data_IF_314314030872
#
_entry.id   IF_314314030872
#
_cell.length_a   1.000
_cell.length_b   1.000
_cell.length_c   1.000
_cell.angle_alpha   90.00
_cell.angle_beta   90.00
_cell.angle_gamma   90.00
#
_symmetry.space_group_name_H-M   'P 1'
#
loop_
_entity.id
_entity.type
_entity.pdbx_description
1 polymer ?
#
# COMPACT_ATOMS: atom_id res chain seq x y z
N UNK A 1 15.71 -5.47 -8.15
CA UNK A 1 14.52 -4.98 -6.87
C UNK A 1 14.71 -3.64 -6.61
N UNK A 2 13.90 -2.32 -6.41
CA UNK A 2 14.01 -1.60 -6.15
C UNK A 2 13.11 -1.44 -5.17
N UNK A 3 13.02 -1.48 -3.69
CA UNK A 3 12.36 -1.23 -2.45
C UNK A 3 12.47 0.79 -2.14
N UNK A 4 11.06 0.93 -1.72
CA UNK A 4 11.16 2.46 -1.76
C UNK A 4 11.13 2.07 -0.56
N UNK A 5 11.63 3.53 0.22
CA UNK A 5 12.49 3.39 1.30
C UNK A 5 11.27 4.60 2.35
N UNK A 6 10.30 4.82 1.85
CA UNK A 6 9.21 5.62 1.72
C UNK A 6 8.50 4.92 3.79
N UNK A 7 8.28 5.61 4.23
CA UNK A 7 7.39 4.90 5.36
C UNK A 7 5.98 5.21 5.92
N UNK A 8 5.84 6.38 4.87
CA UNK A 8 3.90 6.63 5.02
C UNK A 8 3.50 6.38 2.95
N UNK A 9 2.62 6.42 3.36
CA UNK A 9 2.02 6.46 1.74
C UNK A 9 1.74 7.82 0.89
N UNK A 10 2.03 9.08 1.40
CA UNK A 10 2.70 9.97 1.31
C UNK A 10 3.47 10.15 0.43
N UNK A 11 4.59 9.86 1.42
CA UNK A 11 5.96 9.77 1.30
C UNK A 11 6.29 8.90 -0.13
N UNK A 12 5.52 7.39 0.04
CA UNK A 12 5.50 6.79 -1.21
C UNK A 12 5.48 7.26 -2.68
N UNK A 13 4.36 7.53 -2.63
CA UNK A 13 3.61 8.61 -3.60
C UNK A 13 4.86 9.61 -4.06
N UNK A 14 5.22 10.58 -3.06
CA UNK A 14 6.08 11.65 -3.28
C UNK A 14 7.47 11.48 -4.08
N UNK A 15 7.99 10.67 -3.71
CA UNK A 15 9.38 9.78 -3.77
C UNK A 15 9.00 9.20 -5.37
N UNK A 16 8.25 8.71 -6.47
CA UNK A 16 8.28 7.70 -7.43
C UNK A 16 8.00 9.24 -8.58
N UNK A 17 8.69 9.15 -9.55
CA UNK A 17 9.12 9.73 -10.86
C UNK A 17 7.68 10.56 -11.21
N UNK A 18 7.84 11.82 -11.47
CA UNK A 18 6.85 13.00 -11.78
C UNK A 18 5.71 12.03 -12.64
N UNK A 19 6.13 11.22 -13.67
CA UNK A 19 5.31 10.75 -14.82
C UNK A 19 4.59 9.56 -14.23
N UNK A 20 4.75 8.61 -13.09
CA UNK A 20 4.38 7.84 -12.48
C UNK A 20 3.13 7.93 -11.19
N UNK A 21 3.30 9.67 -11.04
CA UNK A 21 2.70 10.04 -9.42
C UNK A 21 1.64 9.60 -10.14
N UNK A 22 1.00 10.66 -11.10
CA UNK A 22 -0.63 10.12 -11.54
C UNK A 22 -1.36 9.08 -11.53
N UNK A 23 -0.89 8.29 -12.09
CA UNK A 23 -1.22 6.97 -12.66
C UNK A 23 -1.11 6.27 -11.00
N UNK A 24 -0.17 6.48 -10.41
CA UNK A 24 -0.25 5.88 -9.08
C UNK A 24 -1.71 6.12 -8.02
N UNK A 25 -1.49 7.51 -7.85
CA UNK A 25 -2.83 8.46 -7.54
C UNK A 25 -4.17 8.06 -7.82
N UNK A 26 -4.53 7.73 -9.17
CA UNK A 26 -5.40 7.24 -9.51
C UNK A 26 -5.92 5.72 -8.70
N UNK A 27 -4.92 4.45 -8.79
CA UNK A 27 -4.80 3.64 -8.06
C UNK A 27 -4.76 3.52 -7.05
N UNK A 28 -4.47 4.46 -6.29
CA UNK A 28 -4.48 4.36 -4.50
C UNK A 28 -5.82 4.85 -4.49
N UNK A 29 -6.90 6.04 -5.19
CA UNK A 29 -7.62 5.97 -5.07
C UNK A 29 -8.94 5.56 -5.53
N UNK A 30 -8.70 4.84 -6.10
CA UNK A 30 -9.74 3.83 -6.85
C UNK A 30 -9.93 2.81 -6.02
N UNK A 31 -8.52 2.11 -5.14
CA UNK A 31 -8.56 1.33 -4.13
C UNK A 31 -9.48 1.63 -2.81
N UNK A 32 -8.84 2.64 -2.41
CA UNK A 32 -9.64 3.39 -1.12
C UNK A 32 -10.84 3.80 -1.15
N UNK A 33 -11.48 3.75 -2.37
CA UNK A 33 -13.34 4.07 -2.49
C UNK A 33 -13.81 2.80 -2.40
N UNK A 34 -13.34 2.07 -3.15
CA UNK A 34 -13.37 0.21 -2.71
C UNK A 34 -13.78 -0.62 -1.56
N UNK A 35 -12.94 -0.09 -0.92
CA UNK A 35 -11.66 -0.69 0.41
C UNK A 35 -13.00 -0.70 1.70
N UNK A 36 -13.67 -1.41 2.01
CA UNK A 36 -14.37 -1.44 2.72
C UNK A 36 -13.75 -1.04 4.37
N UNK A 37 -14.70 -0.41 4.70
CA UNK A 37 -14.00 0.54 6.28
C UNK A 37 -13.60 -0.13 7.69
N UNK A 38 -12.45 0.46 7.82
CA UNK A 38 -11.62 -1.00 8.90
C UNK A 38 -10.26 -1.12 8.42
N UNK A 39 -10.02 -1.24 7.22
CA UNK A 39 -8.88 -2.06 6.80
C UNK A 39 -8.03 -0.61 6.86
N UNK A 40 -6.50 -0.51 6.59
CA UNK A 40 -5.29 0.49 6.84
C UNK A 40 -4.39 0.05 6.18
N UNK A 41 -4.28 1.23 5.47
CA UNK A 41 -3.26 1.53 4.11
C UNK A 41 -1.85 1.78 4.73
N UNK A 42 -0.52 0.82 4.95
CA UNK A 42 0.42 1.00 5.17
C UNK A 42 1.64 0.70 4.34
N UNK A 43 2.40 1.20 4.35
CA UNK A 43 4.42 0.85 3.76
C UNK A 43 4.38 -0.61 4.08
N UNK A 44 4.34 -1.72 3.56
CA UNK A 44 5.11 -2.74 4.10
C UNK A 44 6.25 -3.26 2.75
N UNK A 45 7.24 -3.77 3.01
CA UNK A 45 8.33 -4.24 1.86
C UNK A 45 8.55 -3.16 1.02
N UNK A 46 8.91 -1.69 1.27
CA UNK A 46 8.44 -0.78 0.13
C UNK A 46 7.48 -0.53 -0.82
N UNK A 47 6.28 -1.50 -0.56
CA UNK A 47 5.15 -0.72 -0.83
C UNK A 47 3.90 -0.52 -0.69
N UNK A 48 2.79 0.09 -1.63
CA UNK A 48 1.70 0.33 -0.44
C UNK A 48 0.95 -1.01 -0.14
N UNK A 49 -0.01 -0.92 1.20
CA UNK A 49 -0.32 -2.11 1.40
C UNK A 49 -1.46 -1.51 1.88
N UNK A 50 -2.93 -2.90 1.94
CA UNK A 50 -4.05 -2.55 2.78
C UNK A 50 -4.20 -3.72 3.24
N UNK A 51 -4.05 -3.05 4.49
CA UNK A 51 -4.31 -4.43 5.71
C UNK A 51 -5.35 -4.34 6.92
N UNK A 52 -6.15 -5.85 7.18
CA UNK A 52 -6.59 -5.63 8.38
C UNK A 52 -5.89 -5.46 9.75
N UNK A 53 -6.04 -4.21 10.63
CA UNK A 53 -5.71 -4.18 11.91
C UNK A 53 -5.60 -5.08 12.32
N UNK A 54 -4.75 -5.63 13.36
CA UNK A 54 -4.83 -6.73 14.81
C UNK A 54 -5.88 -6.40 15.53
N UNK A 55 -6.17 -4.85 16.34
CA UNK A 55 -7.60 -4.16 16.87
C UNK A 55 -8.75 -4.88 16.65
N UNK A 56 -8.72 -4.98 15.00
CA UNK A 56 -10.06 -5.53 14.37
C UNK A 56 -10.31 -7.48 14.11
N UNK A 57 -8.66 -7.76 13.99
CA UNK A 57 -8.13 -9.03 13.76
C UNK A 57 -7.26 -9.80 14.63
N UNK A 58 -7.36 -10.00 16.28
CA UNK A 58 -6.35 -10.31 17.02
C UNK A 58 -5.44 -11.36 16.92
N UNK A 59 -6.54 -12.49 16.18
CA UNK A 59 -5.98 -13.93 16.05
C UNK A 59 -5.38 -14.22 14.91
N UNK A 60 -4.47 -14.26 14.42
CA UNK A 60 -3.52 -14.28 13.12
C UNK A 60 -2.31 -15.27 13.12
N UNK A 61 -2.11 -16.58 12.34
CA UNK A 61 -1.39 -17.26 12.99
C UNK A 61 -0.23 -17.18 13.24
N UNK A 62 0.36 -15.63 12.66
CA UNK A 62 1.89 -15.44 12.79
C UNK A 62 1.80 -14.10 13.89
N UNK A 63 0.37 -13.56 14.56
CA UNK A 63 0.09 -12.01 15.18
C UNK A 63 0.86 -10.93 14.16
N UNK A 64 0.63 -11.19 12.95
CA UNK A 64 0.93 -10.25 11.94
C UNK A 64 -0.42 -9.99 11.71
N UNK A 65 -1.09 -8.17 11.32
CA UNK A 65 -2.38 -7.88 10.38
C UNK A 65 -1.81 -9.12 9.32
N UNK A 66 -3.82 -8.93 8.78
CA UNK A 66 -3.68 -9.68 7.69
C UNK A 66 -3.89 -8.69 6.45
N UNK A 67 -2.56 -9.01 5.61
CA UNK A 67 -2.51 -8.46 4.13
C UNK A 67 -3.98 -8.55 3.16
N UNK A 68 -4.49 -7.28 2.54
CA UNK A 68 -5.73 -7.26 1.53
C UNK A 68 -5.22 -7.57 0.04
N UNK A 69 -4.41 -6.67 0.03
CA UNK A 69 -4.07 -6.47 -1.42
C UNK A 69 -2.37 -5.25 -1.04
N UNK A 70 -1.64 -5.77 -2.41
CA UNK A 70 -0.76 -4.62 -2.24
C UNK A 70 -0.58 -3.49 -4.15
N UNK A 71 -0.15 -2.25 -3.60
CA UNK A 71 0.16 -1.81 -5.24
C UNK A 71 2.07 -1.06 -5.35
N UNK A 72 2.12 -1.74 -6.08
CA UNK A 72 4.08 -1.50 -6.26
C UNK A 72 4.39 -1.05 -8.15
N UNK A 73 5.00 0.60 -7.52
CA UNK A 73 5.49 0.94 -8.78
C UNK A 73 6.64 0.49 -9.33
N UNK A 74 7.07 0.01 -10.00
CA UNK A 74 8.29 -1.04 -9.98
C UNK A 74 8.85 -0.36 -11.70
N UNK A 75 10.36 -0.62 -11.98
CA UNK A 75 10.98 -0.02 -13.15
C UNK A 75 10.23 0.00 -14.39
N UNK A 76 9.40 -1.04 -14.72
CA UNK A 76 8.81 -1.44 -15.62
C UNK A 76 7.80 -1.73 -15.91
N UNK A 77 6.88 -1.63 -14.28
CA UNK A 77 5.24 -2.36 -14.55
C UNK A 77 4.93 -1.21 -13.16
N UNK A 78 3.63 -1.41 -13.42
CA UNK A 78 2.45 -1.47 -12.17
C UNK A 78 2.11 -2.81 -11.46
N UNK A 79 2.27 -2.92 -10.16
CA UNK A 79 2.22 -4.68 -9.75
C UNK A 79 0.91 -4.17 -8.28
#
# INVERSE_FOLDING_TARGET
MVQSQAKTPKEYIDQLPEDRRPTMKKLRALVRKNLPKGYQEVIRWGMLCYEVPLIKCPDTYNGEPLMYAALASQKNHYG
#
